data_IF_857935720896
#
_entry.id   IF_857935720896
#
_cell.length_a   1.000
_cell.length_b   1.000
_cell.length_c   1.000
_cell.angle_alpha   90.00
_cell.angle_beta   90.00
_cell.angle_gamma   90.00
#
_symmetry.space_group_name_H-M   'P 1'
#
loop_
_entity.id
_entity.type
_entity.pdbx_description
1 polymer ?
#
# COMPACT_ATOMS: atom_id res chain seq x y z
N UNK A 1 -32.89 14.72 -5.00
CA UNK A 1 -31.59 15.67 -5.22
C UNK A 1 -30.98 15.87 -3.97
N UNK A 2 -29.86 15.29 -3.72
CA UNK A 2 -29.42 15.20 -2.38
C UNK A 2 -28.18 15.80 -1.97
N UNK A 3 -27.91 16.77 -2.99
CA UNK A 3 -27.08 17.75 -1.61
C UNK A 3 -27.18 19.50 -2.02
N UNK A 4 -27.85 20.02 -0.72
CA UNK A 4 -27.61 21.26 -0.88
C UNK A 4 -26.12 22.09 -0.58
N UNK A 5 -26.83 23.06 -0.71
CA UNK A 5 -25.22 24.27 -0.90
C UNK A 5 -24.26 24.33 0.13
N UNK A 6 -23.24 24.40 -0.07
CA UNK A 6 -21.81 23.99 0.67
C UNK A 6 -22.29 24.68 1.77
N UNK A 7 -21.99 24.28 3.07
CA UNK A 7 -21.83 25.00 4.28
C UNK A 7 -20.78 26.08 4.65
N UNK A 8 -20.76 26.95 5.97
CA UNK A 8 -19.81 27.49 6.11
C UNK A 8 -18.34 27.03 5.61
N UNK A 9 -17.91 26.18 6.10
CA UNK A 9 -16.66 25.15 5.93
C UNK A 9 -16.71 24.64 4.83
N UNK A 10 -17.25 24.44 3.97
CA UNK A 10 -17.64 24.06 2.38
C UNK A 10 -17.22 24.48 1.46
N UNK A 11 -17.04 23.61 0.62
CA UNK A 11 -16.74 24.86 -0.99
C UNK A 11 -17.31 23.76 -2.01
N UNK A 12 -17.35 24.10 -3.18
CA UNK A 12 -18.33 23.59 -4.41
C UNK A 12 -16.67 23.65 -5.17
N UNK A 13 -16.37 22.01 -5.57
CA UNK A 13 -15.20 21.86 -6.12
C UNK A 13 -15.83 21.70 -7.91
N UNK A 14 -14.85 22.62 -8.11
CA UNK A 14 -15.28 22.72 -10.37
C UNK A 14 -15.42 20.89 -10.54
N UNK A 15 -16.29 21.02 -11.55
CA UNK A 15 -16.50 19.70 -12.18
C UNK A 15 -15.04 18.97 -12.90
N UNK A 16 -14.11 20.07 -13.56
CA UNK A 16 -12.78 19.17 -13.72
C UNK A 16 -12.34 18.48 -12.62
N UNK A 17 -12.60 18.75 -11.63
CA UNK A 17 -12.10 17.47 -10.29
C UNK A 17 -12.70 16.28 -10.70
N UNK A 18 -13.92 16.23 -11.13
CA UNK A 18 -14.41 14.29 -11.20
C UNK A 18 -13.43 13.44 -11.93
N UNK A 19 -13.14 14.19 -13.90
CA UNK A 19 -11.99 14.18 -14.28
C UNK A 19 -10.52 13.66 -14.04
N UNK A 20 -10.17 14.46 -13.11
CA UNK A 20 -9.08 14.50 -12.34
C UNK A 20 -9.22 13.12 -11.30
N UNK A 21 -10.41 13.10 -10.85
CA UNK A 21 -10.43 11.94 -9.55
C UNK A 21 -10.26 10.57 -10.06
N UNK A 22 -10.90 10.42 -11.90
CA UNK A 22 -10.45 9.52 -12.88
C UNK A 22 -10.03 8.88 -13.42
N UNK A 23 -9.00 9.74 -13.96
CA UNK A 23 -7.68 10.07 -14.33
C UNK A 23 -6.67 9.30 -12.97
N UNK A 24 -6.85 9.76 -11.83
CA UNK A 24 -5.98 9.62 -11.00
C UNK A 24 -5.94 8.09 -10.68
N UNK A 25 -7.55 7.19 -10.45
CA UNK A 25 -8.23 5.86 -10.40
C UNK A 25 -6.96 5.35 -11.62
N UNK A 26 -7.31 5.95 -12.88
CA UNK A 26 -6.83 4.67 -13.95
C UNK A 26 -5.11 4.86 -14.05
N UNK A 27 -4.86 5.82 -13.41
CA UNK A 27 -2.96 5.70 -12.66
C UNK A 27 -2.88 4.42 -11.91
N UNK A 28 -3.72 4.37 -11.05
CA UNK A 28 -3.49 3.39 -9.89
C UNK A 28 -3.89 1.82 -10.72
N UNK A 29 -4.92 1.87 -11.45
CA UNK A 29 -5.20 0.62 -11.75
C UNK A 29 -3.73 0.17 -12.90
N UNK A 30 -3.50 0.57 -13.86
CA UNK A 30 -2.24 0.77 -14.28
C UNK A 30 -1.07 0.20 -13.71
N UNK A 31 -0.93 0.97 -12.80
CA UNK A 31 0.57 0.28 -11.67
C UNK A 31 0.47 -0.46 -11.33
N UNK A 32 -1.25 -0.84 -10.54
CA UNK A 32 -1.73 -2.83 -10.30
C UNK A 32 -0.89 -3.49 -11.10
N UNK A 33 -1.44 -3.26 -12.53
CA UNK A 33 -1.46 -4.31 -13.42
C UNK A 33 -0.36 -4.57 -13.70
N UNK A 34 0.92 -3.05 -14.07
CA UNK A 34 2.17 -3.46 -14.09
C UNK A 34 2.63 -4.10 -13.12
N UNK A 35 2.55 -4.00 -11.76
CA UNK A 35 2.92 -4.69 -10.49
C UNK A 35 2.38 -6.24 -10.94
N UNK A 36 1.50 -6.77 -11.24
CA UNK A 36 0.80 -7.94 -11.89
C UNK A 36 1.89 -8.61 -12.57
N UNK A 37 1.93 -7.78 -14.06
CA UNK A 37 3.31 -8.80 -14.93
C UNK A 37 4.72 -8.32 -14.13
N UNK A 38 5.13 -7.95 -13.52
CA UNK A 38 6.77 -8.02 -12.79
C UNK A 38 6.58 -9.12 -11.95
N UNK A 39 5.41 -9.35 -11.48
CA UNK A 39 5.48 -10.51 -10.21
C UNK A 39 5.39 -11.95 -11.09
N UNK A 40 4.49 -11.48 -12.12
CA UNK A 40 4.75 -12.76 -13.34
C UNK A 40 5.93 -13.37 -13.75
N UNK A 41 7.06 -12.05 -14.43
CA UNK A 41 8.21 -12.43 -14.34
C UNK A 41 9.07 -13.59 -13.10
N UNK A 42 8.55 -12.58 -12.05
CA UNK A 42 9.30 -12.97 -10.72
C UNK A 42 9.38 -14.94 -10.76
N UNK A 43 8.24 -14.79 -10.96
CA UNK A 43 7.29 -15.83 -10.33
C UNK A 43 7.85 -17.09 -11.54
N UNK A 44 7.96 -17.09 -12.68
CA UNK A 44 8.40 -17.99 -13.89
C UNK A 44 10.17 -18.14 -13.02
N UNK A 45 11.09 -17.25 -12.96
CA UNK A 45 11.78 -17.08 -12.02
C UNK A 45 12.82 -18.23 -10.99
N UNK A 46 11.70 -17.63 -10.01
CA UNK A 46 11.31 -18.64 -8.35
C UNK A 46 10.64 -19.65 -8.93
N UNK A 47 9.99 -20.45 -9.97
CA UNK A 47 9.26 -21.53 -10.38
C UNK A 47 10.72 -22.95 -11.28
N UNK A 48 11.37 -21.81 -11.53
CA UNK A 48 12.69 -22.58 -12.23
C UNK A 48 14.03 -22.68 -11.38
N UNK A 49 13.96 -21.72 -10.10
CA UNK A 49 14.45 -22.36 -9.10
C UNK A 49 14.23 -23.37 -8.32
N UNK A 50 12.81 -23.72 -7.89
CA UNK A 50 12.26 -24.72 -7.24
C UNK A 50 12.78 -26.22 -7.82
N UNK A 51 12.44 -25.68 -9.32
CA UNK A 51 12.62 -27.27 -10.00
C UNK A 51 14.03 -27.49 -10.26
N UNK A 52 14.98 -26.51 -10.12
CA UNK A 52 16.66 -26.95 -9.85
C UNK A 52 16.74 -27.03 -8.50
N UNK A 53 15.87 -27.38 -7.51
CA UNK A 53 16.84 -26.44 -5.71
C UNK A 53 17.63 -26.12 -5.99
N UNK A 54 17.75 -24.87 -6.73
CA UNK A 54 18.91 -23.51 -7.14
C UNK A 54 18.60 -22.32 -6.10
N UNK A 55 19.70 -21.63 -5.73
CA UNK A 55 19.61 -20.35 -4.97
C UNK A 55 19.88 -19.24 -5.78
N UNK A 56 21.06 -19.50 -7.03
CA UNK A 56 21.10 -18.74 -7.30
C UNK A 56 21.34 -19.00 -8.94
N UNK A 57 20.93 -17.91 -10.18
CA UNK A 57 20.61 -18.09 -11.28
C UNK A 57 21.48 -16.91 -12.44
N UNK A 58 22.07 -17.14 -13.14
CA UNK A 58 23.05 -15.99 -14.28
C UNK A 58 22.33 -16.29 -15.78
N UNK A 59 21.62 -14.91 -15.83
CA UNK A 59 21.54 -14.40 -17.13
C UNK A 59 22.65 -13.74 -18.18
N UNK A 60 22.92 -13.26 -19.30
CA UNK A 60 23.83 -12.72 -19.99
C UNK A 60 24.17 -11.04 -19.47
N UNK A 61 23.32 -10.80 -18.54
CA UNK A 61 23.23 -9.56 -17.93
C UNK A 61 22.87 -9.54 -16.91
N UNK A 62 22.37 -10.45 -15.70
CA UNK A 62 21.79 -9.90 -14.74
C UNK A 62 22.21 -11.32 -13.88
N UNK A 63 22.33 -11.13 -12.60
CA UNK A 63 22.24 -12.73 -11.51
C UNK A 63 20.96 -12.62 -10.59
N UNK A 64 19.94 -13.42 -10.66
CA UNK A 64 19.41 -13.87 -9.69
C UNK A 64 19.71 -14.36 -8.30
N UNK A 65 19.07 -13.78 -7.07
CA UNK A 65 19.32 -14.58 -6.27
C UNK A 65 17.97 -15.14 -5.49
N UNK A 66 17.93 -15.99 -4.94
CA UNK A 66 16.12 -16.46 -4.07
C UNK A 66 17.27 -17.38 -2.67
N UNK A 67 17.28 -16.51 -1.64
CA UNK A 67 17.64 -16.93 -0.65
C UNK A 67 16.47 -16.69 0.47
N UNK A 68 16.49 -17.37 1.63
CA UNK A 68 15.78 -16.87 2.74
C UNK A 68 16.05 -15.84 3.67
N UNK A 69 15.06 -15.44 3.51
CA UNK A 69 15.15 -13.74 4.48
C UNK A 69 15.01 -13.86 6.09
N UNK A 70 15.41 -13.82 6.50
CA UNK A 70 14.88 -13.19 7.94
C UNK A 70 13.97 -11.89 8.05
N UNK A 71 13.09 -11.56 8.80
CA UNK A 71 12.42 -10.22 9.06
C UNK A 71 12.07 -10.71 11.01
N UNK A 72 12.61 -9.36 11.40
CA UNK A 72 11.67 -9.70 13.11
C UNK A 72 10.85 -8.59 12.56
N UNK A 73 9.82 -8.98 13.28
CA UNK A 73 8.51 -7.26 13.46
C UNK A 73 7.95 -7.19 14.52
N UNK A 74 7.89 -6.06 14.97
CA UNK A 74 7.07 -5.56 16.14
C UNK A 74 5.97 -6.33 16.41
N UNK A 75 5.75 -7.10 17.49
CA UNK A 75 4.17 -7.31 17.39
C UNK A 75 3.32 -6.73 18.57
N UNK A 76 2.75 -5.72 18.35
CA UNK A 76 1.78 -4.95 18.98
C UNK A 76 0.81 -5.49 19.80
N UNK A 77 0.33 -6.63 19.03
CA UNK A 77 -1.03 -7.21 20.17
C UNK A 77 -0.31 -7.93 21.37
N UNK A 78 0.84 -8.96 21.05
CA UNK A 78 1.45 -9.48 21.84
C UNK A 78 1.81 -8.71 22.96
N UNK A 79 2.50 -7.11 22.62
CA UNK A 79 3.02 -6.23 23.74
C UNK A 79 1.58 -5.47 24.54
N UNK A 80 0.70 -5.57 24.06
CA UNK A 80 -0.46 -5.39 24.81
C UNK A 80 -1.33 -6.06 25.55
N UNK A 81 -0.87 -7.60 25.10
CA UNK A 81 -1.58 -8.50 25.90
C UNK A 81 -0.86 -8.78 27.22
N UNK A 82 0.71 -8.71 27.03
CA UNK A 82 2.21 -9.34 27.82
C UNK A 82 2.25 -8.20 28.69
N UNK A 83 1.70 -6.86 28.38
CA UNK A 83 2.45 -5.66 29.23
C UNK A 83 1.33 -4.71 28.71
N UNK A 84 0.17 -4.43 29.27
CA UNK A 84 -0.79 -3.46 28.95
C UNK A 84 -0.80 -2.54 29.54
N UNK A 85 0.17 -2.75 30.65
CA UNK A 85 0.82 -1.42 31.68
C UNK A 85 1.47 -0.12 30.67
N UNK A 86 2.07 -0.82 29.93
CA UNK A 86 3.23 0.07 29.32
C UNK A 86 2.17 0.86 27.60
N UNK A 87 1.83 -0.64 26.93
CA UNK A 87 1.38 -0.74 25.59
C UNK A 87 0.80 0.83 25.52
N UNK A 88 -0.33 1.37 26.75
CA UNK A 88 -1.09 2.23 26.33
C UNK A 88 -0.77 3.75 27.26
N UNK A 89 0.76 3.48 27.78
CA UNK A 89 1.48 4.45 27.94
C UNK A 89 1.80 6.06 26.80
N UNK A 90 1.10 7.16 27.29
CA UNK A 90 1.27 7.67 26.54
C UNK A 90 2.53 8.67 25.91
N UNK A 91 3.43 8.24 27.39
CA UNK A 91 4.98 8.85 26.82
C UNK A 91 5.70 7.88 25.79
N UNK A 92 5.53 6.91 25.30
CA UNK A 92 5.74 6.39 24.01
C UNK A 92 5.41 6.73 22.90
N UNK A 93 4.20 7.56 22.89
CA UNK A 93 3.47 8.04 21.89
C UNK A 93 3.84 9.30 21.44
N UNK A 94 4.06 9.71 20.06
CA UNK A 94 4.09 10.78 19.65
C UNK A 94 2.66 11.38 18.79
N UNK A 95 1.77 12.28 19.14
CA UNK A 95 0.66 12.67 18.31
C UNK A 95 1.05 13.61 17.26
N UNK A 96 0.57 13.37 16.30
CA UNK A 96 0.69 14.88 15.34
C UNK A 96 -0.39 14.90 14.91
N UNK A 97 -0.80 16.67 14.35
CA UNK A 97 -2.07 16.20 13.68
C UNK A 97 -1.95 17.34 12.44
N UNK A 98 -2.44 16.50 11.63
CA UNK A 98 -2.12 17.36 10.19
C UNK A 98 -3.54 17.17 9.30
N UNK A 99 -3.76 18.02 8.27
CA UNK A 99 -4.43 17.58 7.14
C UNK A 99 -4.73 16.86 6.26
N UNK A 100 -5.95 16.10 6.25
CA UNK A 100 -5.44 14.66 4.95
C UNK A 100 -6.57 14.91 3.79
N UNK A 101 -6.03 14.83 2.97
CA UNK A 101 -6.93 14.91 1.89
C UNK A 101 -7.46 13.22 1.82
N UNK A 102 -8.80 13.34 1.70
CA UNK A 102 -9.39 11.76 1.41
C UNK A 102 -10.65 12.41 0.38
N UNK A 103 -10.60 11.32 -0.89
CA UNK A 103 -11.55 11.20 -1.87
C UNK A 103 -12.52 10.19 -2.28
N UNK A 104 -13.45 10.09 -1.89
CA UNK A 104 -14.65 9.18 -2.06
C UNK A 104 -15.54 9.06 -3.22
N UNK A 105 -15.34 8.35 -3.83
CA UNK A 105 -16.58 8.12 -4.79
C UNK A 105 -17.94 8.47 -4.39
N UNK A 106 -18.96 8.91 -5.48
CA UNK A 106 -20.27 8.99 -4.61
C UNK A 106 -21.04 7.75 -5.44
N UNK A 107 -21.54 6.78 -4.63
CA UNK A 107 -22.41 5.59 -5.88
C UNK A 107 -23.07 6.35 -5.93
N UNK A 108 -24.12 6.57 -6.58
CA UNK A 108 -25.70 6.96 -7.40
C UNK A 108 -26.26 5.46 -7.66
#
# INVERSE_FOLDING_TARGET
>A
SQYSDPGDNEIELPSRFDDLAKLKNDYKDQIKELKERCTEVDNQVIQLFAQKEARVGYAPSFIYTYKPQSRTTFQRKVLEQKYPEVASDPELYSTTEKPVLRVKEIKI
#
